data_IF_664353364207
#
_entry.id   IF_664353364207
#
_cell.length_a   1.000
_cell.length_b   1.000
_cell.length_c   1.000
_cell.angle_alpha   90.00
_cell.angle_beta   90.00
_cell.angle_gamma   90.00
#
_symmetry.space_group_name_H-M   'P 1'
#
loop_
_entity.id
_entity.type
_entity.pdbx_description
1 polymer ?
#
# COMPACT_ATOMS: atom_id res chain seq x y z
N UNK A 1 14.86 -5.26 10.79
CA UNK A 1 15.13 -3.71 10.35
C UNK A 1 16.91 -3.73 10.95
N UNK A 2 16.90 -3.87 12.09
CA UNK A 2 18.56 -4.07 12.70
C UNK A 2 19.24 -5.05 11.50
N UNK A 3 19.43 -6.12 11.36
CA UNK A 3 20.23 -6.82 10.51
C UNK A 3 20.22 -6.31 9.69
N UNK A 4 19.18 -6.32 8.19
CA UNK A 4 19.26 -6.09 7.20
C UNK A 4 20.19 -4.16 7.09
N UNK A 5 19.40 -3.51 7.88
CA UNK A 5 20.48 -2.17 7.85
C UNK A 5 22.03 -2.41 8.35
N UNK A 6 22.08 -3.47 9.16
CA UNK A 6 23.83 -4.36 9.44
C UNK A 6 24.86 -4.26 8.13
N UNK A 7 23.71 -5.67 7.40
CA UNK A 7 24.00 -6.24 6.56
C UNK A 7 24.49 -5.15 5.13
N UNK A 8 23.29 -4.26 4.74
CA UNK A 8 23.41 -3.09 3.96
C UNK A 8 25.01 -2.13 4.40
N UNK A 9 25.25 -2.01 5.33
CA UNK A 9 26.63 -0.94 5.88
C UNK A 9 27.80 -1.83 5.93
N UNK A 10 28.02 -3.29 5.83
CA UNK A 10 28.79 -4.24 5.21
C UNK A 10 29.56 -4.27 4.07
N UNK A 11 28.22 -4.51 3.48
CA UNK A 11 28.53 -4.60 1.95
C UNK A 11 29.07 -3.52 1.59
N UNK A 12 28.53 -2.10 1.86
CA UNK A 12 29.11 -0.75 1.44
C UNK A 12 30.51 -0.49 2.26
N UNK A 13 30.66 -0.38 3.08
CA UNK A 13 32.27 -0.40 3.67
C UNK A 13 32.99 -1.15 3.55
N UNK A 14 32.78 -2.55 3.29
CA UNK A 14 33.73 -3.72 3.31
C UNK A 14 34.16 -4.29 1.77
N UNK A 15 33.33 -3.39 0.70
CA UNK A 15 32.55 -3.60 -0.51
C UNK A 15 32.44 -5.20 -0.76
N UNK A 16 31.80 -5.62 -0.62
CA UNK A 16 31.17 -6.95 -0.25
C UNK A 16 29.72 -7.30 -0.94
N UNK A 17 29.87 -8.65 -1.99
CA UNK A 17 27.79 -9.00 -2.09
C UNK A 17 27.31 -9.76 -1.14
N UNK A 18 26.58 -9.21 -0.49
CA UNK A 18 25.65 -10.23 -0.02
C UNK A 18 24.16 -10.47 -0.23
N UNK A 19 23.90 -11.79 -0.71
CA UNK A 19 23.07 -12.41 -1.50
C UNK A 19 22.17 -13.02 0.46
N UNK A 20 20.52 -12.15 0.19
CA UNK A 20 19.62 -12.26 1.50
C UNK A 20 18.18 -12.54 0.74
N UNK A 21 17.86 -13.91 1.11
CA UNK A 21 16.69 -14.58 0.68
C UNK A 21 15.91 -14.23 1.90
N UNK A 22 14.75 -13.48 1.76
CA UNK A 22 13.84 -12.77 2.55
C UNK A 22 12.50 -12.82 2.01
N UNK A 23 11.45 -13.11 3.01
CA UNK A 23 10.12 -12.75 2.92
C UNK A 23 9.05 -11.48 3.12
N UNK A 24 10.45 -10.31 3.78
CA UNK A 24 10.07 -9.05 4.05
C UNK A 24 10.59 -7.99 3.02
N UNK A 25 9.07 -7.96 2.38
CA UNK A 25 9.18 -7.58 0.61
C UNK A 25 10.04 -5.38 1.40
N UNK A 26 8.79 -5.15 1.89
CA UNK A 26 8.93 -3.24 1.92
C UNK A 26 9.91 -3.26 2.57
N UNK A 27 11.08 -3.94 3.23
CA UNK A 27 12.30 -4.25 4.30
C UNK A 27 13.60 -4.04 2.43
N UNK A 28 13.29 -5.34 1.71
CA UNK A 28 13.67 -5.39 0.49
C UNK A 28 13.85 -4.15 -0.14
N UNK A 29 12.73 -3.72 -0.54
CA UNK A 29 12.82 -2.76 -1.35
C UNK A 29 13.49 -1.00 -1.05
N UNK A 30 13.54 -1.55 0.38
CA UNK A 30 14.24 0.01 1.41
C UNK A 30 16.02 -0.15 1.22
N UNK A 31 16.47 -1.41 0.99
CA UNK A 31 17.21 -1.36 1.80
C UNK A 31 18.60 -2.32 0.27
N UNK A 32 18.21 -3.10 -0.29
CA UNK A 32 18.43 -3.77 -1.62
C UNK A 32 19.15 -3.03 -2.43
N UNK A 33 19.99 -2.84 -3.50
CA UNK A 33 20.65 -2.38 -4.46
C UNK A 33 19.83 -3.03 -5.51
N UNK A 34 19.56 -4.01 -5.29
CA UNK A 34 19.33 -5.69 -6.21
C UNK A 34 18.48 -6.21 -5.96
N UNK A 35 17.33 -6.48 -6.21
CA UNK A 35 16.48 -7.46 -6.58
C UNK A 35 16.20 -8.74 -7.55
N UNK A 36 15.77 -9.89 -6.91
CA UNK A 36 15.88 -11.20 -7.38
C UNK A 36 14.63 -12.18 -6.68
N UNK A 37 13.85 -11.63 -7.71
CA UNK A 37 12.43 -12.13 -8.29
C UNK A 37 11.77 -13.42 -8.69
N UNK A 38 11.86 -14.30 -7.57
CA UNK A 38 11.83 -15.95 -8.04
C UNK A 38 10.17 -16.14 -8.33
N UNK A 39 9.36 -15.74 -9.45
CA UNK A 39 8.00 -16.31 -9.67
C UNK A 39 7.91 -17.78 -10.69
N UNK A 40 6.67 -18.37 -10.30
CA UNK A 40 6.32 -19.76 -11.02
C UNK A 40 6.08 -19.58 -12.37
N UNK A 41 5.57 -18.27 -12.89
CA UNK A 41 5.10 -17.73 -13.80
C UNK A 41 6.35 -17.54 -14.56
N UNK A 42 7.31 -16.84 -14.65
CA UNK A 42 8.27 -15.93 -15.29
C UNK A 42 10.24 -16.22 -14.88
N UNK A 43 10.15 -17.40 -13.90
CA UNK A 43 10.85 -17.74 -13.19
C UNK A 43 11.83 -16.50 -12.62
N UNK A 44 13.45 -16.42 -12.85
CA UNK A 44 14.47 -15.29 -12.06
C UNK A 44 13.80 -14.48 -12.39
N UNK A 45 13.57 -13.27 -11.95
CA UNK A 45 14.09 -11.89 -12.72
C UNK A 45 14.51 -10.50 -12.00
N UNK A 46 15.50 -10.30 -12.58
CA UNK A 46 17.11 -9.56 -11.10
C UNK A 46 17.05 -8.23 -12.03
N UNK A 47 17.32 -7.12 -11.31
CA UNK A 47 17.61 -5.82 -11.55
C UNK A 47 18.16 -4.81 -10.53
N UNK A 48 18.42 -3.62 -10.60
CA UNK A 48 17.97 -2.80 -9.59
C UNK A 48 16.99 -2.88 -8.93
N UNK A 49 16.36 -2.25 -8.12
CA UNK A 49 15.45 -2.42 -7.34
C UNK A 49 14.17 -1.41 -7.48
N UNK A 50 14.69 0.27 -8.21
CA UNK A 50 13.87 1.02 -8.92
C UNK A 50 13.86 0.28 -10.44
N UNK A 51 14.47 -0.19 -11.22
CA UNK A 51 14.18 -0.70 -12.45
C UNK A 51 12.92 -1.51 -12.36
N UNK A 52 13.05 -2.93 -11.23
CA UNK A 52 11.86 -3.84 -10.68
C UNK A 52 10.89 -3.09 -10.00
N UNK A 53 10.63 -2.26 -9.85
CA UNK A 53 9.02 -1.29 -9.49
C UNK A 53 8.78 -0.69 -10.47
N UNK A 54 9.57 0.15 -11.01
CA UNK A 54 9.24 1.20 -12.26
C UNK A 54 8.65 0.73 -13.36
N UNK A 55 9.33 -0.94 -13.65
CA UNK A 55 8.93 -1.54 -14.87
C UNK A 55 7.72 -2.71 -14.42
N UNK A 56 6.72 -2.14 -13.11
CA UNK A 56 5.61 -3.07 -12.92
C UNK A 56 6.42 -4.60 -12.99
N UNK A 57 7.23 -4.99 -12.06
CA UNK A 57 7.50 -6.24 -12.44
C UNK A 57 6.76 -7.13 -10.63
N UNK A 58 6.96 -6.28 -9.77
CA UNK A 58 6.01 -6.78 -8.77
C UNK A 58 4.85 -7.16 -8.94
N UNK A 59 4.15 -7.21 -9.47
CA UNK A 59 2.74 -7.45 -10.09
C UNK A 59 3.18 -9.27 -10.09
N UNK A 60 3.99 -9.58 -10.45
CA UNK A 60 4.27 -11.33 -11.08
C UNK A 60 4.27 -11.85 -9.61
N UNK A 61 4.50 -11.25 -8.36
CA UNK A 61 4.62 -11.89 -7.27
C UNK A 61 3.73 -12.72 -6.60
N UNK A 62 2.30 -12.17 -6.97
CA UNK A 62 0.94 -12.20 -6.64
C UNK A 62 0.16 -11.81 -7.78
N UNK A 63 -0.17 -13.28 -8.60
CA UNK A 63 -0.59 -13.09 -10.27
C UNK A 63 -2.22 -13.38 -9.79
N UNK A 64 -2.48 -13.35 -8.49
CA UNK A 64 -3.94 -13.07 -8.25
C UNK A 64 -4.42 -11.87 -8.29
N UNK A 65 -5.56 -11.46 -8.95
CA UNK A 65 -6.23 -9.98 -8.68
C UNK A 65 -6.80 -9.76 -7.66
N UNK A 66 -6.72 -10.44 -6.47
CA UNK A 66 -6.94 -10.16 -5.19
C UNK A 66 -6.19 -9.34 -4.39
N UNK A 67 -4.77 -9.56 -4.65
CA UNK A 67 -3.72 -8.69 -4.24
C UNK A 67 -2.97 -7.44 -5.27
N UNK A 68 -2.76 -6.29 -4.90
CA UNK A 68 -2.00 -5.42 -5.89
C UNK A 68 -0.72 -4.79 -5.20
N UNK A 69 -0.07 -3.99 -5.81
CA UNK A 69 1.18 -3.40 -5.41
C UNK A 69 0.65 -1.96 -5.96
N UNK A 70 1.23 -1.19 -4.95
CA UNK A 70 1.38 0.45 -4.39
C UNK A 70 2.35 0.63 -4.91
N UNK A 71 2.54 1.00 -5.47
CA UNK A 71 3.87 1.47 -6.59
C UNK A 71 3.97 2.86 -6.08
N UNK A 72 3.06 3.36 -5.22
CA UNK A 72 3.48 4.78 -4.63
C UNK A 72 4.45 4.81 -3.34
N UNK A 73 3.47 3.47 -2.60
CA UNK A 73 4.43 3.69 -1.59
C UNK A 73 4.72 1.84 -0.89
N UNK A 74 5.18 1.79 -2.24
CA UNK A 74 6.03 0.08 -1.86
C UNK A 74 5.74 -0.85 -1.09
N UNK A 75 4.07 -0.95 -1.17
CA UNK A 75 3.73 -2.03 -0.60
C UNK A 75 2.28 -2.84 -1.03
N UNK A 76 2.15 -4.31 -0.65
CA UNK A 76 1.08 -4.87 -1.21
C UNK A 76 -0.38 -4.56 -0.21
N UNK A 77 -1.26 -4.52 -0.97
CA UNK A 77 -2.95 -4.46 -0.19
C UNK A 77 -3.57 -5.18 -0.90
N UNK A 78 -4.39 -5.66 -0.83
CA UNK A 78 -5.94 -6.78 -0.68
C UNK A 78 -6.77 -6.14 -1.73
N UNK A 79 -7.28 -6.39 -2.80
CA UNK A 79 -8.55 -6.03 -3.58
C UNK A 79 -9.57 -6.69 -3.28
N UNK A 80 -10.84 -6.11 -2.89
CA UNK A 80 -11.79 -6.88 -2.72
C UNK A 80 -12.67 -6.67 -3.75
N UNK A 81 -13.37 -7.72 -4.14
CA UNK A 81 -14.47 -7.58 -5.34
C UNK A 81 -15.59 -6.75 -5.27
N UNK A 82 -16.37 -6.17 -5.98
CA UNK A 82 -17.90 -5.54 -5.29
C UNK A 82 -18.02 -4.44 -4.47
N UNK A 83 -16.81 -3.84 -4.71
CA UNK A 83 -16.96 -2.60 -3.63
C UNK A 83 -17.38 -1.37 -3.70
N UNK A 84 -18.30 -1.18 -2.69
CA UNK A 84 -18.86 -0.04 -2.74
C UNK A 84 -18.02 1.64 -2.94
N UNK A 85 -17.96 2.79 -4.49
CA UNK A 85 -17.30 3.29 -4.45
C UNK A 85 -17.58 4.21 -3.42
N UNK A 86 -16.57 4.93 -2.86
CA UNK A 86 -16.28 5.46 -1.75
C UNK A 86 -15.15 7.44 -2.52
N UNK A 87 -15.57 8.38 -2.43
CA UNK A 87 -14.51 9.18 -2.95
C UNK A 87 -14.46 9.81 -1.59
N UNK A 88 -12.62 9.91 -1.21
CA UNK A 88 -11.89 10.28 -0.43
C UNK A 88 -11.70 11.45 -0.73
N UNK A 89 -11.57 12.52 0.31
CA UNK A 89 -10.68 13.88 0.34
C UNK A 89 -10.26 14.16 1.67
N UNK A 90 -8.98 14.71 1.12
CA UNK A 90 -8.07 14.66 2.28
C UNK A 90 -7.05 15.70 2.26
N UNK A 91 -6.49 16.52 2.87
CA UNK A 91 -5.67 17.56 2.89
C UNK A 91 -4.22 16.94 2.87
N UNK A 92 -4.14 15.94 4.12
CA UNK A 92 -3.03 15.28 4.71
C UNK A 92 -2.83 14.04 4.01
N UNK A 93 -1.49 13.96 3.45
CA UNK A 93 -1.21 12.70 2.64
C UNK A 93 -1.25 11.27 3.31
N UNK A 94 -0.90 11.65 5.02
CA UNK A 94 -0.39 10.86 6.02
C UNK A 94 -2.31 10.03 6.45
N UNK A 95 -2.85 11.07 6.75
CA UNK A 95 -4.26 11.18 6.67
C UNK A 95 -5.21 10.05 5.31
N UNK A 96 -4.74 10.64 4.78
CA UNK A 96 -5.56 10.02 3.34
C UNK A 96 -4.97 8.22 3.09
N UNK A 97 -3.82 8.44 3.25
CA UNK A 97 -3.15 7.10 3.04
C UNK A 97 -3.91 6.03 4.14
N UNK A 98 -4.17 6.60 5.09
CA UNK A 98 -4.55 5.42 6.23
C UNK A 98 -5.86 5.80 5.94
N UNK A 99 -6.80 6.26 5.36
CA UNK A 99 -8.18 6.19 5.66
C UNK A 99 -8.79 5.57 4.41
N UNK A 100 -7.64 5.45 3.50
CA UNK A 100 -7.60 4.53 2.17
C UNK A 100 -8.04 3.20 2.72
N UNK A 101 -6.61 3.12 3.44
CA UNK A 101 -6.29 1.67 3.94
C UNK A 101 -7.29 0.97 4.66
N UNK A 102 -8.21 1.98 6.19
CA UNK A 102 -9.06 1.67 6.41
C UNK A 102 -10.47 1.31 5.34
N UNK A 103 -10.46 2.33 4.28
CA UNK A 103 -11.98 1.71 4.06
C UNK A 103 -11.58 0.67 3.14
N UNK A 104 -10.66 0.54 1.94
CA UNK A 104 -10.30 -0.50 1.14
C UNK A 104 -11.11 -2.28 2.41
N UNK A 105 -10.05 -2.37 3.68
CA UNK A 105 -10.29 -3.29 4.73
C UNK A 105 -11.41 -3.61 4.96
N UNK A 106 -12.26 -2.54 4.53
CA UNK A 106 -13.80 -2.40 4.46
C UNK A 106 -14.59 -2.57 3.87
N UNK A 107 -14.22 -3.04 2.91
CA UNK A 107 -15.10 -3.04 1.54
C UNK A 107 -15.79 -2.24 0.54
N UNK A 108 -14.56 -0.86 1.19
CA UNK A 108 -15.10 0.22 -0.04
C UNK A 108 -13.67 0.00 -1.13
N UNK A 109 -14.31 0.82 -2.17
CA UNK A 109 -13.49 1.17 -3.24
C UNK A 109 -13.23 2.71 -3.33
N UNK A 110 -12.23 3.24 -2.96
CA UNK A 110 -11.94 4.74 -3.10
C UNK A 110 -11.31 5.05 -4.49
N UNK A 111 -12.18 6.07 -4.74
CA UNK A 111 -12.37 6.82 -6.44
C UNK A 111 -11.83 8.18 -6.26
N UNK A 112 -11.43 8.88 -6.80
CA UNK A 112 -10.72 9.91 -7.28
C UNK A 112 -11.86 11.51 -7.42
N UNK A 113 -12.99 10.50 -8.27
CA UNK A 113 -14.20 11.35 -8.63
C UNK A 113 -15.01 10.99 -8.09
N UNK A 114 -16.57 11.79 -8.43
CA UNK A 114 -17.35 12.02 -7.88
C UNK A 114 -18.01 10.54 -7.43
N UNK A 115 -18.54 10.06 -5.93
CA UNK A 115 -19.44 9.60 -5.96
C UNK A 115 -20.48 9.44 -5.36
N UNK A 116 -21.83 8.73 -4.99
CA UNK A 116 -22.87 8.90 -3.86
C UNK A 116 -22.38 8.80 -2.71
N UNK A 117 -21.51 8.17 -2.01
CA UNK A 117 -20.48 8.56 -0.78
C UNK A 117 -19.30 9.24 -0.94
N UNK A 118 -19.30 10.03 -0.30
CA UNK A 118 -18.08 10.61 0.19
C UNK A 118 -17.61 10.82 1.55
N UNK A 119 -16.47 10.61 1.88
CA UNK A 119 -15.64 11.07 3.13
C UNK A 119 -14.65 11.89 2.56
N UNK A 120 -15.11 13.06 3.70
CA UNK A 120 -14.05 14.07 3.75
C UNK A 120 -13.27 14.40 5.09
N UNK A 121 -11.98 13.37 5.43
CA UNK A 121 -11.15 13.63 6.54
C UNK A 121 -10.65 15.13 6.99
N UNK A 122 -10.68 15.47 7.75
CA UNK A 122 -10.22 16.79 8.25
C UNK A 122 -9.26 16.87 9.14
N UNK A 123 -9.35 16.01 9.69
CA UNK A 123 -8.56 15.21 10.91
C UNK A 123 -9.16 13.99 11.31
N UNK A 124 -7.83 13.09 12.28
CA UNK A 124 -8.14 11.66 12.80
C UNK A 124 -9.05 11.70 13.96
N UNK A 125 -9.78 12.88 14.03
CA UNK A 125 -10.95 13.23 14.75
C UNK A 125 -12.20 13.99 14.56
N UNK A 126 -12.44 14.29 13.08
CA UNK A 126 -12.91 14.68 12.14
C UNK A 126 -13.37 13.95 10.94
N UNK A 127 -14.62 13.33 10.73
CA UNK A 127 -14.64 12.55 9.50
C UNK A 127 -15.76 12.86 9.04
N UNK A 128 -15.95 13.34 7.89
CA UNK A 128 -17.00 13.69 7.43
C UNK A 128 -17.69 12.64 6.19
N UNK A 129 -18.86 11.83 6.83
CA UNK A 129 -19.40 10.54 5.91
C UNK A 129 -20.52 11.28 5.37
N UNK A 130 -20.58 11.86 4.64
CA UNK A 130 -22.30 11.85 3.18
C UNK A 130 -22.47 10.69 2.53
N UNK A 131 -23.92 10.45 2.38
CA UNK A 131 -24.32 9.36 2.15
C UNK A 131 -25.65 9.55 1.89
N UNK A 132 -26.15 9.92 0.43
CA UNK A 132 -27.44 9.77 -0.02
C UNK A 132 -27.97 11.46 0.34
N UNK A 133 -27.12 12.05 0.19
CA UNK A 133 -27.02 13.81 0.88
C UNK A 133 -27.08 14.05 2.44
N UNK A 134 -26.89 12.92 3.27
CA UNK A 134 -27.00 12.79 4.85
C UNK A 134 -25.52 13.05 4.62
N UNK A 135 -25.13 13.86 5.93
CA UNK A 135 -23.80 13.74 6.35
C UNK A 135 -23.94 14.13 7.77
N UNK A 136 -22.64 12.87 8.25
CA UNK A 136 -22.54 12.70 9.50
C UNK A 136 -21.56 12.82 10.05
N UNK A 137 -20.77 13.32 11.02
CA UNK A 137 -19.70 13.19 11.29
C UNK A 137 -19.32 12.59 12.40
N UNK A 138 -17.92 11.80 12.49
CA UNK A 138 -17.33 11.07 13.11
C UNK A 138 -16.23 11.63 13.65
N UNK A 139 -16.24 11.19 15.30
CA UNK A 139 -14.36 11.82 16.13
C UNK A 139 -13.40 10.78 16.23
N UNK A 140 -14.06 9.33 15.29
CA UNK A 140 -12.98 8.23 15.48
C UNK A 140 -13.16 7.62 14.15
N UNK A 141 -12.04 7.11 13.61
CA UNK A 141 -12.68 5.68 12.63
C UNK A 141 -12.74 4.58 13.36
N UNK A 142 -12.84 4.50 14.41
CA UNK A 142 -13.68 3.29 14.83
C UNK A 142 -15.10 3.52 15.13
N UNK A 143 -15.53 4.78 15.02
CA UNK A 143 -17.21 5.06 15.08
C UNK A 143 -17.07 4.81 13.36
N UNK A 144 -16.61 5.53 12.87
CA UNK A 144 -17.08 5.57 11.34
C UNK A 144 -17.26 4.22 10.83
N UNK A 145 -16.22 3.44 10.82
CA UNK A 145 -16.30 1.55 10.31
C UNK A 145 -17.27 0.97 11.48
N UNK A 146 -17.98 1.07 12.29
CA UNK A 146 -18.98 0.57 13.10
C UNK A 146 -20.06 0.64 12.39
N UNK A 147 -20.71 1.54 11.45
CA UNK A 147 -21.43 1.66 10.23
C UNK A 147 -21.30 0.32 9.11
N UNK A 148 -22.52 -0.21 9.47
CA UNK A 148 -22.63 -1.57 8.83
C UNK A 148 -23.81 -0.82 7.67
#
# INVERSE_FOLDING_TARGET
IEIMHLLHRLASEQNKAILLSTHDIEQALVLSDRLWLLTKSKGLQCGVTEDIILNHRMDSLFPHKDIRFDYEHGIYYPTIANQQKVQVKCVDNTLLHWTINALNRHGYQCVPHESDTQLIAISPTELHWTRNKETRIYDSFEELLKQK
#
